data_IF_708156405174
#
_entry.id   IF_708156405174
#
_cell.length_a   1.000
_cell.length_b   1.000
_cell.length_c   1.000
_cell.angle_alpha   90.00
_cell.angle_beta   90.00
_cell.angle_gamma   90.00
#
_symmetry.space_group_name_H-M   'P 1'
#
loop_
_entity.id
_entity.type
_entity.pdbx_description
1 polymer ?
#
# COMPACT_ATOMS: atom_id res chain seq x y z
N UNK A 1 -13.46 -6.10 -7.97
CA UNK A 1 -12.67 -4.90 -8.45
C UNK A 1 -13.11 -4.10 -9.00
N UNK A 2 -12.38 -2.96 -8.89
CA UNK A 2 -13.00 -1.71 -9.19
C UNK A 2 -11.86 -1.20 -10.29
N UNK A 3 -12.04 -0.41 -11.38
CA UNK A 3 -11.28 0.15 -12.47
C UNK A 3 -10.60 1.14 -11.88
N UNK A 4 -10.73 2.10 -11.03
CA UNK A 4 -10.28 2.93 -9.96
C UNK A 4 -9.55 2.65 -9.21
N UNK A 5 -9.58 0.95 -8.32
CA UNK A 5 -8.88 0.91 -7.31
C UNK A 5 -7.25 0.24 -7.73
N UNK A 6 -7.50 -0.55 -9.15
CA UNK A 6 -6.86 -1.01 -10.54
C UNK A 6 -5.43 0.62 -10.70
N UNK A 7 -6.50 1.52 -11.32
CA UNK A 7 -5.18 2.60 -11.58
C UNK A 7 -4.67 3.37 -10.69
N UNK A 8 -5.11 3.03 -9.09
CA UNK A 8 -4.67 4.07 -8.64
C UNK A 8 -3.09 3.18 -8.19
N UNK A 9 -3.48 1.33 -7.84
CA UNK A 9 -2.52 0.59 -8.09
C UNK A 9 -1.07 0.75 -8.74
N UNK A 10 -1.77 0.70 -10.17
CA UNK A 10 -0.74 1.35 -11.04
C UNK A 10 0.03 2.13 -11.14
N UNK A 11 -0.54 3.38 -11.06
CA UNK A 11 0.08 4.72 -10.56
C UNK A 11 1.13 4.71 -9.35
N UNK A 12 0.79 3.91 -8.57
CA UNK A 12 1.59 3.93 -7.26
C UNK A 12 2.93 2.59 -7.47
N UNK A 13 2.70 1.52 -8.58
CA UNK A 13 3.61 0.76 -8.80
C UNK A 13 4.88 1.58 -9.42
N UNK A 14 3.96 2.42 -10.42
CA UNK A 14 5.04 3.43 -11.28
C UNK A 14 5.62 4.28 -11.12
N UNK A 15 5.69 4.60 -9.56
CA UNK A 15 6.06 5.58 -8.78
C UNK A 15 6.57 5.32 -7.66
N UNK A 16 6.77 3.92 -7.37
CA UNK A 16 7.72 3.36 -6.18
C UNK A 16 8.41 2.69 -7.03
N UNK A 17 9.46 2.75 -7.54
CA UNK A 17 10.20 2.00 -8.64
C UNK A 17 11.72 1.79 -7.47
N UNK A 18 12.31 0.35 -7.79
CA UNK A 18 13.49 0.02 -6.79
C UNK A 18 14.80 0.59 -7.62
N UNK A 19 15.47 0.66 -6.74
CA UNK A 19 16.68 1.44 -7.44
C UNK A 19 17.70 0.02 -7.56
N UNK A 20 17.34 -0.30 -9.50
CA UNK A 20 18.45 -1.08 -9.88
C UNK A 20 20.02 -1.34 -9.18
N UNK A 21 20.28 -0.17 -8.79
CA UNK A 21 21.71 -0.43 -8.40
C UNK A 21 21.85 -0.39 -6.53
N UNK A 22 20.60 -0.37 -6.01
CA UNK A 22 20.75 -0.42 -4.55
C UNK A 22 19.07 -1.83 -4.00
N UNK A 23 18.74 -2.87 -4.77
CA UNK A 23 17.81 -3.64 -4.71
C UNK A 23 17.71 -3.87 -2.95
N UNK A 24 16.21 -2.91 -3.13
CA UNK A 24 15.03 -3.05 -1.67
C UNK A 24 15.49 -1.60 -1.22
N UNK A 25 15.97 -0.43 -2.01
CA UNK A 25 16.19 0.47 -1.96
C UNK A 25 14.72 1.27 -3.02
N UNK A 26 14.02 1.93 -2.66
CA UNK A 26 12.72 2.86 -3.38
C UNK A 26 12.95 4.07 -3.85
N UNK A 27 12.91 4.53 -4.49
CA UNK A 27 12.43 6.05 -5.18
C UNK A 27 10.80 5.93 -4.65
N UNK A 28 10.14 7.07 -3.71
CA UNK A 28 8.81 7.27 -4.17
C UNK A 28 8.48 8.88 -3.86
N UNK A 29 9.29 9.68 -4.14
CA UNK A 29 9.05 11.16 -3.86
C UNK A 29 7.95 11.51 -5.00
N UNK A 30 7.76 11.22 -6.16
CA UNK A 30 6.56 11.74 -6.51
C UNK A 30 5.07 11.17 -6.35
N UNK A 31 5.49 9.64 -5.75
CA UNK A 31 4.13 9.41 -5.13
C UNK A 31 3.81 10.33 -3.51
N UNK A 32 4.67 10.62 -2.67
CA UNK A 32 4.90 11.26 -1.26
C UNK A 32 4.44 12.98 -1.87
N UNK A 33 4.67 13.38 -2.93
CA UNK A 33 4.32 14.54 -3.75
C UNK A 33 2.61 14.64 -3.60
N UNK A 34 1.90 13.61 -3.67
CA UNK A 34 1.03 13.68 -4.13
C UNK A 34 0.25 13.28 -3.24
N UNK A 35 0.29 12.73 -2.30
CA UNK A 35 -0.58 11.97 -0.97
C UNK A 35 -0.21 13.37 -0.04
N UNK A 36 1.00 13.68 0.15
CA UNK A 36 1.48 15.04 1.18
C UNK A 36 1.92 16.32 0.69
N UNK A 37 1.30 16.96 -0.06
CA UNK A 37 1.76 18.17 -0.70
C UNK A 37 2.95 19.42 0.74
N UNK A 38 2.87 18.76 1.75
CA UNK A 38 3.24 19.73 2.37
C UNK A 38 4.16 19.53 3.31
N UNK A 39 4.78 18.27 2.55
CA UNK A 39 5.91 17.69 2.97
C UNK A 39 6.32 17.46 4.80
N UNK A 40 5.63 16.80 5.11
CA UNK A 40 4.94 16.19 6.20
C UNK A 40 5.67 14.96 7.15
N UNK A 41 6.49 14.00 5.45
CA UNK A 41 6.77 12.73 6.02
C UNK A 41 8.05 12.70 5.68
N UNK A 42 9.25 12.77 5.93
CA UNK A 42 10.56 13.28 6.09
C UNK A 42 11.00 11.78 5.81
N UNK A 43 11.89 11.17 4.87
CA UNK A 43 12.35 10.19 3.35
C UNK A 43 12.93 8.93 4.50
N UNK A 44 14.04 9.63 5.06
CA UNK A 44 15.37 9.12 4.81
C UNK A 44 15.58 7.44 5.17
N UNK A 45 14.49 7.17 5.99
CA UNK A 45 14.89 5.80 7.12
C UNK A 45 13.84 4.89 6.67
N UNK A 46 12.33 5.63 5.83
CA UNK A 46 10.95 4.55 6.04
C UNK A 46 10.70 4.43 4.29
N UNK A 47 11.31 4.71 3.14
CA UNK A 47 10.48 5.35 1.90
C UNK A 47 9.16 4.28 1.51
N UNK A 48 9.43 3.01 2.23
CA UNK A 48 7.94 2.23 1.82
C UNK A 48 7.62 2.16 2.57
N UNK A 49 7.37 2.63 3.96
CA UNK A 49 6.24 2.63 4.96
C UNK A 49 5.88 4.01 4.24
N UNK A 50 6.32 4.84 4.20
CA UNK A 50 5.64 6.21 3.78
C UNK A 50 5.20 6.35 2.77
N UNK A 51 5.38 4.96 1.47
CA UNK A 51 4.56 4.68 0.21
C UNK A 51 3.63 3.96 0.72
N UNK A 52 3.32 2.95 1.45
CA UNK A 52 2.26 2.19 1.91
C UNK A 52 1.63 3.81 2.73
N UNK A 53 1.62 4.06 3.36
CA UNK A 53 0.74 5.35 3.92
C UNK A 53 0.41 5.78 2.94
N UNK A 54 1.21 6.94 2.11
CA UNK A 54 0.44 7.64 1.07
C UNK A 54 -0.79 6.89 0.35
N UNK A 55 -0.30 5.41 0.32
CA UNK A 55 -1.22 4.72 -0.43
C UNK A 55 -2.53 4.64 0.16
N UNK A 56 -2.66 3.95 1.77
CA UNK A 56 -3.48 4.48 2.40
C UNK A 56 -4.39 5.73 2.48
N UNK A 57 -3.58 6.28 2.14
CA UNK A 57 -4.27 8.25 2.26
C UNK A 57 -5.24 8.09 1.08
N UNK A 58 -4.33 7.57 -0.19
CA UNK A 58 -5.30 7.57 -1.47
C UNK A 58 -6.49 6.89 -1.55
N UNK A 59 -6.20 5.86 -1.24
CA UNK A 59 -7.58 4.78 -1.47
C UNK A 59 -8.65 5.87 0.21
N UNK A 60 -8.27 5.77 0.77
CA UNK A 60 -9.63 6.63 1.72
C UNK A 60 -9.68 7.71 1.28
N UNK A 61 -9.37 8.64 0.58
CA UNK A 61 -9.76 10.01 -0.32
C UNK A 61 -10.26 9.88 -1.44
N UNK A 62 -10.04 7.90 -1.89
CA UNK A 62 -10.90 7.96 -3.23
C UNK A 62 -12.31 7.71 -3.28
N UNK A 63 -13.12 8.41 -3.65
CA UNK A 63 -14.61 8.60 -3.26
C UNK A 63 -15.15 8.01 -4.41
N UNK A 64 -14.27 7.14 -5.61
CA UNK A 64 -15.22 6.77 -6.62
C UNK A 64 -15.15 5.12 -6.26
N UNK A 65 -14.59 4.75 -5.11
CA UNK A 65 -14.43 3.42 -4.57
C UNK A 65 -15.67 3.30 -3.63
N UNK A 66 -16.14 2.04 -4.11
CA UNK A 66 -17.14 1.89 -2.96
C UNK A 66 -17.24 0.75 -2.14
N UNK A 67 -15.69 0.34 -1.80
CA UNK A 67 -15.03 -0.61 -0.75
C UNK A 67 -15.31 0.06 0.28
N UNK A 68 -15.54 -1.05 1.18
CA UNK A 68 -15.16 -1.17 2.72
C UNK A 68 -13.87 -0.59 2.93
N UNK A 69 -13.44 0.11 4.41
CA UNK A 69 -12.14 0.50 4.43
C UNK A 69 -11.26 -1.48 5.08
N UNK A 70 -11.81 -2.15 5.02
CA UNK A 70 -10.93 -3.25 5.75
C UNK A 70 -10.67 -4.38 4.37
N UNK A 71 -11.29 -3.82 3.56
CA UNK A 71 -10.63 -4.38 2.16
C UNK A 71 -9.77 -3.38 1.22
N UNK A 72 -10.07 -2.11 0.90
CA UNK A 72 -8.97 -1.18 0.79
C UNK A 72 -7.56 -1.59 1.45
N UNK A 73 -7.61 -1.67 2.97
CA UNK A 73 -6.68 -1.99 3.70
C UNK A 73 -5.81 -3.38 3.25
N UNK A 74 -6.72 -4.23 2.57
CA UNK A 74 -6.20 -5.86 2.53
C UNK A 74 -5.47 -5.17 0.92
N UNK A 75 -5.88 -4.78 0.32
CA UNK A 75 -4.80 -4.33 -0.97
C UNK A 75 -3.91 -3.55 -0.69
N UNK A 76 -3.78 -2.84 -0.40
CA UNK A 76 -2.57 -1.82 0.42
C UNK A 76 -1.66 -2.88 0.96
N UNK A 77 -2.10 -4.12 2.20
CA UNK A 77 -1.36 -4.72 2.55
C UNK A 77 -0.48 -6.38 1.29
N UNK A 78 -1.37 -6.43 0.56
CA UNK A 78 -1.08 -7.19 -0.10
C UNK A 78 0.19 -6.44 -1.39
N UNK A 79 -0.04 -5.08 -1.98
CA UNK A 79 1.18 -4.46 -2.11
C UNK A 79 2.55 -4.74 -1.42
N UNK A 80 1.80 -3.82 -0.35
CA UNK A 80 3.07 -3.64 0.61
C UNK A 80 3.91 -4.99 0.95
N UNK A 81 3.57 -5.86 0.72
CA UNK A 81 3.77 -7.86 0.78
C UNK A 81 4.41 -8.61 -0.26
N UNK A 82 4.07 -7.67 -1.22
CA UNK A 82 4.73 -7.93 -2.84
C UNK A 82 6.46 -6.66 -3.12
N UNK A 83 6.07 -5.68 -2.18
CA UNK A 83 7.60 -4.68 -2.71
C UNK A 83 8.24 -5.50 -1.47
N UNK A 84 8.16 -5.50 -0.37
CA UNK A 84 8.77 -6.62 0.73
C UNK A 84 9.49 -7.85 0.53
N UNK A 85 9.04 -8.58 -0.55
CA UNK A 85 9.85 -10.10 -1.13
C UNK A 85 10.23 -9.58 -2.23
N UNK A 86 10.02 -8.62 -2.52
CA UNK A 86 11.61 -8.28 -3.71
C UNK A 86 12.62 -7.51 -2.71
N UNK A 87 13.04 -7.47 -1.71
CA UNK A 87 13.82 -7.40 -1.36
C UNK A 87 14.96 -8.74 -1.14
N UNK A 88 14.54 -10.02 -1.59
CA UNK A 88 15.36 -11.25 -1.43
C UNK A 88 16.08 -11.49 0.17
N UNK A 89 15.03 -10.89 1.02
CA UNK A 89 15.48 -11.64 2.58
C UNK A 89 15.11 -12.77 2.86
N UNK A 90 16.03 -13.84 3.10
CA UNK A 90 16.23 -15.42 3.17
C UNK A 90 14.85 -15.53 4.22
N UNK A 91 14.29 -14.69 5.23
CA UNK A 91 14.16 -14.60 6.57
C UNK A 91 12.36 -14.52 6.21
N UNK A 92 11.35 -15.18 7.24
CA UNK A 92 10.39 -15.34 7.04
C UNK A 92 9.84 -13.74 8.16
N UNK A 93 9.39 -13.08 7.38
CA UNK A 93 8.54 -12.00 8.29
C UNK A 93 6.91 -12.01 7.87
N UNK A 94 6.84 -11.73 9.24
CA UNK A 94 5.12 -11.71 9.68
C UNK A 94 4.50 -10.60 9.80
N UNK A 95 3.75 -10.02 9.02
CA UNK A 95 3.04 -8.98 8.41
C UNK A 95 2.78 -8.40 9.81
N UNK A 96 1.96 -8.90 10.63
CA UNK A 96 1.70 -7.96 11.74
C UNK A 96 2.81 -7.81 12.18
N UNK A 97 4.00 -8.66 12.65
CA UNK A 97 5.69 -8.05 13.23
C UNK A 97 5.49 -6.78 12.48
N UNK A 98 5.70 -6.86 11.20
CA UNK A 98 6.56 -5.72 10.44
C UNK A 98 5.66 -4.29 11.00
N UNK A 99 4.52 -4.57 11.03
CA UNK A 99 3.57 -3.31 11.11
C UNK A 99 3.50 -2.97 12.87
N UNK A 100 3.53 -4.14 13.68
CA UNK A 100 4.00 -3.51 14.85
C UNK A 100 5.65 -2.42 15.54
N UNK A 101 6.72 -3.13 14.40
CA UNK A 101 8.01 -2.46 14.32
C UNK A 101 8.20 -1.35 13.79
N UNK A 102 7.76 -1.19 12.47
CA UNK A 102 8.05 -0.87 11.51
C UNK A 102 6.65 0.48 11.17
N UNK A 103 5.89 0.42 11.10
CA UNK A 103 4.57 1.19 10.69
C UNK A 103 3.48 2.15 11.84
N UNK A 104 3.26 1.19 12.78
CA UNK A 104 2.79 1.68 13.62
C UNK A 104 3.50 2.70 14.64
N UNK A 105 4.67 2.50 14.21
CA UNK A 105 5.34 3.41 15.74
C UNK A 105 6.31 4.52 14.48
N UNK A 106 5.92 4.45 13.21
CA UNK A 106 6.25 5.73 12.21
C UNK A 106 5.18 6.94 12.44
N UNK A 107 5.96 8.34 12.36
CA UNK A 107 5.57 9.23 12.99
C UNK A 107 4.38 10.07 11.55
N UNK A 108 4.86 9.73 10.69
CA UNK A 108 3.91 10.21 9.17
C UNK A 108 2.71 9.15 9.18
N UNK A 109 2.80 7.81 9.92
CA UNK A 109 1.58 7.12 10.11
C UNK A 109 0.68 7.28 11.19
N UNK A 110 0.95 8.01 12.17
CA UNK A 110 0.66 8.55 13.58
C UNK A 110 -0.37 9.87 12.98
N UNK A 111 0.42 10.83 12.05
CA UNK A 111 0.04 11.83 11.65
C UNK A 111 -0.69 12.04 10.37
N UNK A 112 -0.92 10.88 9.57
CA UNK A 112 -1.59 11.10 8.28
C UNK A 112 -2.65 9.89 8.67
N UNK A 113 -2.58 9.11 9.47
CA UNK A 113 -4.11 7.95 9.50
C UNK A 113 -4.39 8.55 10.64
N UNK A 114 -5.75 8.89 10.64
CA UNK A 114 -6.30 9.50 12.04
C UNK A 114 -7.28 8.24 12.33
N UNK A 115 -7.78 8.21 13.88
CA UNK A 115 -8.73 7.57 14.49
C UNK A 115 -9.68 7.95 14.38
N UNK A 116 -9.87 8.97 13.36
CA UNK A 116 -11.67 9.53 13.26
C UNK A 116 -12.59 7.91 12.35
N UNK A 117 -13.45 7.63 13.40
CA UNK A 117 -14.42 6.85 13.00
C UNK A 117 -15.65 6.84 11.36
N UNK A 118 -15.45 8.19 11.14
CA UNK A 118 -15.84 8.47 9.39
C UNK A 118 -15.15 8.27 8.67
N UNK A 119 -13.76 7.83 8.92
CA UNK A 119 -13.27 7.77 7.95
C UNK A 119 -13.01 6.05 7.43
N UNK A 120 -13.19 5.79 6.06
CA UNK A 120 -13.05 4.01 5.73
C UNK A 120 -11.97 3.68 6.66
N UNK A 121 -11.04 4.48 6.11
CA UNK A 121 -9.68 3.81 6.47
C UNK A 121 -8.99 4.66 7.65
N UNK A 122 -9.03 4.08 9.04
CA UNK A 122 -8.79 4.94 10.55
C UNK A 122 -7.59 3.51 11.12
N UNK A 123 -6.95 4.15 11.92
CA UNK A 123 -6.00 3.12 13.05
C UNK A 123 -6.80 1.50 13.30
N UNK A 124 -8.29 1.74 13.86
CA UNK A 124 -8.95 0.78 14.24
C UNK A 124 -9.56 -0.47 13.13
N UNK A 125 -9.49 0.35 11.95
CA UNK A 125 -9.48 -0.72 10.66
C UNK A 125 -8.33 -1.34 10.26
N UNK A 126 -7.22 -0.60 10.20
CA UNK A 126 -5.91 -0.96 9.71
C UNK A 126 -5.81 -1.65 10.74
N UNK A 127 -5.85 -2.15 12.09
CA UNK A 127 -5.00 -2.70 13.41
C UNK A 127 -5.89 -3.89 13.23
N UNK A 128 -7.27 -3.66 13.16
CA UNK A 128 -8.00 -4.40 12.89
C UNK A 128 -7.66 -5.90 11.76
N UNK A 129 -7.50 -5.56 10.92
CA UNK A 129 -7.74 -6.01 9.62
C UNK A 129 -5.88 -6.97 9.81
N UNK A 130 -4.94 -6.11 10.10
CA UNK A 130 -3.43 -6.55 10.46
C UNK A 130 -3.53 -8.17 11.26
N UNK A 131 -4.25 -7.38 12.35
CA UNK A 131 -3.88 -8.83 13.32
C UNK A 131 -4.66 -9.76 12.94
N UNK A 132 -6.11 -9.99 11.64
CA UNK A 132 -6.39 -10.78 11.27
C UNK A 132 -5.42 -11.46 10.13
N UNK A 133 -4.46 -10.67 9.63
CA UNK A 133 -3.59 -11.36 8.66
C UNK A 133 -2.15 -11.75 9.34
N UNK A 134 -2.23 -12.52 10.22
CA UNK A 134 -0.81 -13.64 11.09
C UNK A 134 -0.61 -14.28 9.82
N UNK A 135 -0.30 -13.88 8.84
CA UNK A 135 0.60 -14.47 7.48
C UNK A 135 1.85 -13.93 7.36
N UNK A 136 2.79 -15.11 6.54
CA UNK A 136 4.08 -14.65 6.23
C UNK A 136 3.96 -13.47 5.16
N UNK A 137 4.55 -12.39 4.80
CA UNK A 137 4.82 -11.48 3.85
C UNK A 137 5.08 -12.65 2.63
N UNK A 138 6.03 -13.37 2.56
CA UNK A 138 6.10 -14.06 1.16
C UNK A 138 4.84 -14.69 0.88
N UNK A 139 4.17 -15.43 1.62
CA UNK A 139 2.67 -15.76 1.37
C UNK A 139 1.23 -15.23 0.72
N UNK A 140 1.84 -14.15 1.27
CA UNK A 140 0.78 -12.71 1.08
C UNK A 140 1.36 -12.16 -0.70
N UNK A 141 2.65 -12.03 -0.70
CA UNK A 141 2.69 -11.54 -1.98
C UNK A 141 2.78 -12.51 -3.27
N UNK A 142 2.37 -13.93 -3.20
CA UNK A 142 2.33 -14.57 -4.19
C UNK A 142 1.31 -14.39 -4.86
N UNK A 143 -0.02 -13.89 -4.38
CA UNK A 143 -1.03 -13.42 -4.93
C UNK A 143 -1.09 -12.58 -5.53
N UNK A 144 -0.01 -11.11 -5.83
CA UNK A 144 -0.09 -10.25 -6.13
C UNK A 144 0.10 -10.06 -7.73
N UNK A 145 0.78 -11.13 -8.56
CA UNK A 145 0.47 -11.18 -9.96
C UNK A 145 -0.31 -11.67 -10.59
N UNK A 146 -1.37 -12.46 -9.82
CA UNK A 146 -2.48 -12.71 -10.13
C UNK A 146 -3.34 -11.64 -9.81
N UNK A 147 -3.52 -10.58 -8.93
CA UNK A 147 -4.23 -9.38 -8.71
C UNK A 147 -3.82 -8.50 -10.18
N UNK A 148 -2.64 -8.59 -10.38
CA UNK A 148 -2.17 -7.67 -11.46
C UNK A 148 -2.97 -7.46 -12.46
N UNK A 149 -2.24 -9.19 -12.76
CA UNK A 149 -3.32 -9.94 -14.33
C UNK A 149 -4.96 -9.12 -14.59
N UNK A 150 -5.78 -9.47 -13.10
CA UNK A 150 -6.85 -8.83 -12.78
C UNK A 150 -6.90 -7.50 -12.99
N UNK A 151 -6.37 -7.00 -12.51
CA UNK A 151 -6.21 -5.68 -13.03
C UNK A 151 -6.09 -4.94 -14.43
N UNK A 152 -5.56 -5.66 -15.04
CA UNK A 152 -4.90 -5.41 -16.31
C UNK A 152 -5.95 -5.77 -17.26
N UNK A 153 -6.68 -7.20 -16.67
CA UNK A 153 -8.29 -7.10 -17.85
C UNK A 153 -9.15 -6.42 -17.32
N UNK A 154 -9.86 -5.38 -16.37
CA UNK A 154 -10.34 -5.02 -15.98
C UNK A 154 -10.17 -3.16 -16.80
N UNK A 155 -8.47 -3.06 -17.13
CA UNK A 155 -8.69 -1.76 -17.89
C UNK A 155 -8.15 -2.01 -19.38
N UNK A 156 -7.81 -3.51 -19.90
CA UNK A 156 -8.38 -3.63 -21.13
C UNK A 156 -9.64 -3.80 -21.54
N UNK A 157 -10.84 -4.81 -20.64
CA UNK A 157 -12.28 -4.74 -20.97
C UNK A 157 -13.07 -2.82 -21.19
N UNK A 158 -12.59 -1.90 -20.09
CA UNK A 158 -13.24 -0.80 -20.46
C UNK A 158 -12.55 -0.30 -21.25
N UNK A 159 -11.37 -0.59 -22.14
CA UNK A 159 -11.13 0.68 -23.36
C UNK A 159 -12.13 0.34 -24.28
N UNK A 160 -12.26 -0.88 -24.72
CA UNK A 160 -13.22 -1.29 -25.93
C UNK A 160 -14.69 -1.07 -25.39
N UNK A 161 -15.36 0.10 -24.77
CA UNK A 161 -16.47 0.42 -24.81
C UNK A 161 -16.91 1.98 -25.17
N UNK A 162 -15.90 2.90 -25.76
CA UNK A 162 -15.12 4.40 -25.92
C UNK A 162 -15.75 4.21 -27.94
#
# INVERSE_FOLDING_TARGET
>A
MSKGLCDLINTVDKYVVDDPNNPGEYNSEHLLSIAFPKKDCDSDDQKLTSSFIALLTLLNDNKNENLEGDKLVEYAILWLSYKLNQKKENRTIIFNEFYTKDIEKNSCYNQKITDNSDNKINKDVIKNKIKSMDIDIKDISNFYDAFKSLCNMYNEIVADDD
#
